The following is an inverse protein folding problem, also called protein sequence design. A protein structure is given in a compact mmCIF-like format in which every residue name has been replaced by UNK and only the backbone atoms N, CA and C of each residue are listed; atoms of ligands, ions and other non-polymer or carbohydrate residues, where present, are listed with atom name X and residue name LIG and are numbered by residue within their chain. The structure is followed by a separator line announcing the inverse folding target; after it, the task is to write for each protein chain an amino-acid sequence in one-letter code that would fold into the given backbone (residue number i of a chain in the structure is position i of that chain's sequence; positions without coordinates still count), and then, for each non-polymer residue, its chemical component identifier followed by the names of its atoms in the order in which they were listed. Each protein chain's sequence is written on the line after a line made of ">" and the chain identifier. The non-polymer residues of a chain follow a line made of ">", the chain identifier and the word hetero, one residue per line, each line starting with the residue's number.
data_IF_956120521242
#
_entry.id   IF_956120521242
#
_cell.length_a   1.000
_cell.length_b   1.000
_cell.length_c   1.000
_cell.angle_alpha   90.00
_cell.angle_beta   90.00
_cell.angle_gamma   90.00
#
_symmetry.space_group_name_H-M   'P 1'
#
loop_
_entity.id
_entity.type
_entity.pdbx_description
1 polymer ?
#
# COMPACT_ATOMS: atom_id res chain seq x y z
N UNK A 1 31.01 7.40 7.05
CA UNK A 1 29.72 7.91 7.47
C UNK A 1 28.66 8.30 5.94
N UNK A 2 29.35 9.18 5.03
CA UNK A 2 29.04 9.79 4.00
C UNK A 2 29.39 8.67 2.80
N UNK A 3 30.34 8.25 3.20
CA UNK A 3 30.33 6.39 2.07
C UNK A 3 29.58 5.76 2.24
N UNK A 4 29.17 5.01 3.46
CA UNK A 4 28.39 4.53 3.94
C UNK A 4 26.73 4.42 3.26
N UNK A 5 26.47 5.38 3.54
CA UNK A 5 25.42 6.15 2.96
C UNK A 5 25.19 6.32 1.79
N UNK A 6 25.92 6.74 0.68
CA UNK A 6 26.16 6.87 -0.75
C UNK A 6 25.88 5.54 -1.13
N UNK A 7 26.24 4.55 -0.34
CA UNK A 7 26.95 2.87 -0.73
C UNK A 7 25.04 2.10 -0.67
N UNK A 8 24.55 2.87 0.91
CA UNK A 8 23.31 2.29 0.71
C UNK A 8 22.29 3.09 0.07
N UNK A 9 22.27 3.78 -0.40
CA UNK A 9 21.41 4.68 -1.16
C UNK A 9 21.88 4.32 -2.38
N UNK A 10 22.93 3.49 -3.24
CA UNK A 10 23.03 3.24 -4.55
C UNK A 10 22.44 2.12 -4.33
N UNK A 11 22.16 1.02 -3.56
CA UNK A 11 21.97 -0.28 -3.27
C UNK A 11 20.53 0.20 -4.10
N UNK A 12 19.73 0.68 -3.09
CA UNK A 12 18.13 1.04 -3.14
C UNK A 12 17.90 1.48 -4.30
N UNK A 13 18.44 2.30 -4.97
CA UNK A 13 18.21 2.84 -6.22
C UNK A 13 18.59 1.61 -7.03
N UNK A 14 19.89 0.82 -7.23
CA UNK A 14 19.45 -0.16 -8.42
C UNK A 14 18.43 -1.10 -7.85
N UNK A 15 17.98 -1.48 -6.72
CA UNK A 15 16.85 -2.60 -6.59
C UNK A 15 15.29 -1.89 -7.33
N UNK A 16 15.29 -0.51 -6.79
CA UNK A 16 14.10 -0.37 -7.28
C UNK A 16 13.81 -0.04 -9.41
N UNK A 17 14.98 0.15 -9.53
CA UNK A 17 15.03 0.38 -11.10
C UNK A 17 15.80 -0.71 -11.59
N UNK A 18 15.77 -2.03 -11.42
CA UNK A 18 16.66 -2.88 -11.87
C UNK A 18 15.21 -3.52 -12.73
N UNK A 19 13.95 -4.03 -12.30
CA UNK A 19 12.80 -4.20 -12.55
C UNK A 19 12.35 -3.92 -13.84
N UNK A 20 12.71 -2.32 -14.19
CA UNK A 20 12.32 -1.34 -14.95
C UNK A 20 12.98 -1.43 -16.20
N UNK A 21 14.60 -1.52 -15.97
CA UNK A 21 15.30 -1.01 -16.98
C UNK A 21 15.56 -2.84 -17.71
N UNK A 22 15.07 -3.57 -16.75
CA UNK A 22 15.54 -5.02 -17.24
C UNK A 22 13.61 -5.22 -18.30
N UNK A 23 13.06 -5.27 -17.80
CA UNK A 23 11.72 -5.17 -18.66
C UNK A 23 11.66 -4.27 -19.57
N UNK A 24 12.28 -3.05 -19.61
CA UNK A 24 13.16 -2.13 -21.24
C UNK A 24 13.57 -2.76 -22.18
N UNK A 25 15.08 -3.76 -21.40
CA UNK A 25 15.54 -4.09 -22.58
C UNK A 25 14.99 -5.69 -23.06
N UNK A 26 14.17 -6.48 -22.60
CA UNK A 26 13.45 -7.51 -22.82
C UNK A 26 12.30 -7.78 -21.76
N UNK A 27 11.13 -7.59 -22.67
CA UNK A 27 9.90 -8.14 -22.45
C UNK A 27 9.32 -9.11 -21.67
N UNK A 28 10.23 -10.41 -22.31
CA UNK A 28 9.78 -11.85 -21.73
C UNK A 28 11.07 -11.92 -20.83
N UNK A 29 11.41 -11.04 -19.95
CA UNK A 29 12.46 -11.26 -18.93
C UNK A 29 11.74 -11.76 -17.54
N UNK A 30 11.93 -12.74 -16.57
CA UNK A 30 11.49 -12.99 -15.28
C UNK A 30 11.61 -11.77 -14.34
N UNK A 31 11.04 -11.28 -14.20
CA UNK A 31 11.03 -10.24 -12.90
C UNK A 31 10.66 -10.90 -11.65
N UNK A 32 10.06 -12.15 -11.78
CA UNK A 32 9.20 -12.29 -10.71
C UNK A 32 9.79 -12.31 -9.34
N UNK A 33 11.47 -13.03 -9.23
CA UNK A 33 11.85 -12.48 -7.80
C UNK A 33 12.30 -11.64 -7.17
N UNK A 34 12.27 -10.27 -8.10
CA UNK A 34 12.55 -8.92 -7.74
C UNK A 34 11.11 -8.31 -7.11
N UNK A 35 10.54 -8.54 -7.83
CA UNK A 35 8.76 -8.01 -7.42
C UNK A 35 8.31 -8.56 -5.55
N UNK A 36 9.19 -10.29 -5.77
CA UNK A 36 8.14 -11.24 -4.80
C UNK A 36 9.07 -10.65 -3.16
N UNK A 37 10.47 -10.37 -3.33
CA UNK A 37 11.72 -9.77 -2.26
C UNK A 37 10.72 -8.47 -1.62
N UNK A 38 10.34 -7.61 -2.70
CA UNK A 38 9.67 -6.95 -2.05
C UNK A 38 7.83 -6.61 -1.52
N UNK A 39 7.51 -7.66 -1.92
CA UNK A 39 6.26 -7.77 -1.41
C UNK A 39 6.28 -8.92 -0.17
N UNK A 40 7.21 -9.52 -0.19
CA UNK A 40 7.31 -10.01 1.24
C UNK A 40 6.79 -9.08 2.67
N UNK A 41 7.33 -8.34 2.51
CA UNK A 41 7.04 -7.00 3.61
C UNK A 41 5.96 -7.00 4.17
N UNK A 42 5.07 -6.45 3.02
CA UNK A 42 4.03 -6.37 2.55
C UNK A 42 2.69 -7.60 3.23
N UNK A 43 3.10 -8.59 2.62
CA UNK A 43 2.56 -10.07 3.54
C UNK A 43 2.72 -10.34 4.73
N UNK A 44 3.80 -10.11 5.20
CA UNK A 44 4.16 -9.61 7.00
C UNK A 44 3.80 -8.84 7.48
N UNK A 45 2.70 -7.27 6.84
CA UNK A 45 2.32 -6.21 7.50
C UNK A 45 0.71 -6.70 7.55
N UNK A 46 0.04 -7.69 6.24
CA UNK A 46 -1.01 -8.32 6.77
C UNK A 46 -1.45 -9.25 7.31
N UNK A 47 0.03 -9.83 8.13
CA UNK A 47 -0.17 -10.71 8.75
C UNK A 47 0.24 -10.43 10.29
N UNK A 48 -0.19 -8.96 10.05
CA UNK A 48 0.11 -8.12 11.63
C UNK A 48 -1.31 -9.29 11.98
N UNK A 49 -0.87 -10.38 13.05
CA UNK A 49 -1.68 -10.93 14.05
C UNK A 49 -2.40 -9.52 15.02
N UNK A 50 -3.62 -9.75 14.84
CA UNK A 50 -4.80 -8.48 15.64
C UNK A 50 -4.20 -8.60 16.95
N UNK A 51 -3.82 -7.61 17.82
CA UNK A 51 -2.80 -7.25 19.14
C UNK A 51 -3.96 -7.04 19.55
N UNK A 52 -5.03 -7.80 20.42
CA UNK A 52 -6.13 -7.29 20.80
C UNK A 52 -5.28 -6.75 22.52
N UNK A 53 -4.77 -5.22 22.47
CA UNK A 53 -4.26 -4.92 23.45
C UNK A 53 -6.05 -4.20 23.41
N UNK A 54 -6.99 -4.24 24.46
CA UNK A 54 -7.77 -2.82 24.93
C UNK A 54 -7.60 -1.62 25.12
N UNK A 55 -7.09 -0.92 24.31
CA UNK A 55 -6.51 0.08 24.70
C UNK A 55 -7.27 1.49 25.04
N UNK A 56 -7.79 1.75 26.84
CA UNK A 56 -8.86 2.78 26.68
C UNK A 56 -7.91 4.08 26.51
N UNK A 57 -7.87 4.61 25.39
CA UNK A 57 -8.27 5.77 24.48
C UNK A 57 -9.19 6.96 25.55
N UNK A 58 -9.17 6.69 26.52
CA UNK A 58 -10.36 7.67 26.76
C UNK A 58 -10.04 9.32 27.12
N UNK A 59 -9.12 9.56 27.97
CA UNK A 59 -8.38 10.67 28.34
C UNK A 59 -7.46 12.01 27.72
N UNK A 60 -6.87 11.33 26.41
CA UNK A 60 -5.53 12.36 25.52
C UNK A 60 -5.88 12.10 24.20
N UNK A 61 -7.43 12.35 23.95
CA UNK A 61 -7.82 12.45 22.76
C UNK A 61 -8.63 13.52 22.50
N UNK A 62 -8.46 14.81 23.47
CA UNK A 62 -9.26 15.60 23.50
C UNK A 62 -8.72 16.68 22.02
N UNK A 63 -9.23 16.32 21.02
CA UNK A 63 -9.53 17.00 19.79
C UNK A 63 -9.69 18.54 19.85
N UNK A 64 -8.82 19.39 20.91
CA UNK A 64 -8.89 20.40 21.20
C UNK A 64 -8.46 21.41 19.57
N UNK A 65 -9.82 22.20 19.59
CA UNK A 65 -9.48 23.21 18.31
C UNK A 65 -9.58 23.08 16.91
N UNK A 66 -10.07 22.48 16.79
CA UNK A 66 -10.40 22.24 14.74
C UNK A 66 -11.87 23.27 15.02
N UNK A 67 -10.95 24.49 14.20
CA UNK A 67 -11.75 25.69 13.74
C UNK A 67 -12.51 25.15 12.25
N UNK A 68 -13.90 24.50 12.40
CA UNK A 68 -14.40 24.20 11.05
C UNK A 68 -14.38 25.75 10.14
N UNK A 69 -13.42 25.90 9.18
CA UNK A 69 -13.50 26.68 8.15
C UNK A 69 -14.51 26.45 7.24
N UNK A 70 -15.06 27.42 7.43
CA UNK A 70 -16.74 27.06 6.09
C UNK A 70 -16.53 26.24 4.97
N UNK A 71 -17.35 25.38 4.89
CA UNK A 71 -17.44 24.39 3.89
C UNK A 71 -17.62 25.13 2.70
N UNK A 72 -16.58 25.16 1.83
CA UNK A 72 -17.04 25.79 -0.02
C UNK A 72 -17.52 24.42 -0.25
N UNK A 73 -18.94 25.29 -0.61
CA UNK A 73 -19.34 24.21 -1.69
C UNK A 73 -18.35 22.61 -2.71
N UNK A 74 -18.52 21.73 -2.72
CA UNK A 74 -17.33 20.52 -3.66
C UNK A 74 -18.57 20.74 -4.51
N UNK A 75 -18.33 21.32 -5.68
CA UNK A 75 -18.99 21.28 -6.90
C UNK A 75 -18.15 20.45 -7.64
N UNK A 76 -18.20 19.25 -7.69
CA UNK A 76 -17.54 18.20 -8.14
C UNK A 76 -18.74 17.86 -9.94
N UNK A 77 -17.38 18.67 -10.72
CA UNK A 77 -18.09 18.77 -12.41
C UNK A 77 -18.01 16.87 -12.71
N UNK A 78 -17.54 16.30 -12.14
CA UNK A 78 -17.14 14.82 -12.76
C UNK A 78 -17.39 13.56 -11.57
N UNK A 79 -19.04 13.33 -11.34
CA UNK A 79 -19.23 12.37 -10.19
C UNK A 79 -19.39 11.63 -11.35
N UNK A 80 -18.63 10.61 -11.92
CA UNK A 80 -18.64 9.84 -12.82
C UNK A 80 -19.08 8.50 -11.69
N UNK A 81 -20.54 8.24 -11.84
CA UNK A 81 -21.23 7.07 -10.83
C UNK A 81 -19.98 5.78 -11.41
N UNK A 82 -19.16 4.99 -11.03
CA UNK A 82 -18.72 4.19 -11.90
C UNK A 82 -20.08 2.80 -11.21
N UNK A 83 -21.08 2.47 -12.21
CA UNK A 83 -21.37 1.03 -11.62
C UNK A 83 -20.58 0.32 -10.75
N UNK A 84 -21.33 -0.07 -9.81
CA UNK A 84 -20.70 -0.86 -8.80
C UNK A 84 -20.21 -2.04 -9.32
N UNK A 85 -19.35 -2.51 -9.87
CA UNK A 85 -18.67 -3.92 -10.42
C UNK A 85 -19.03 -5.17 -9.44
N UNK A 86 -19.54 -5.05 -8.29
CA UNK A 86 -20.13 -5.97 -7.29
C UNK A 86 -20.99 -6.60 -7.83
N UNK A 87 -21.32 -6.66 -8.61
CA UNK A 87 -22.44 -7.66 -9.39
C UNK A 87 -21.37 -9.30 -9.44
N UNK A 88 -21.63 -10.16 -8.65
CA UNK A 88 -21.14 -11.40 -8.40
C UNK A 88 -19.86 -12.25 -8.05
N UNK A 89 -19.14 -11.24 -7.12
CA UNK A 89 -17.89 -12.28 -6.44
C UNK A 89 -18.64 -13.21 -5.99
N UNK A 90 -19.44 -14.32 -6.74
CA UNK A 90 -19.52 -15.83 -6.00
C UNK A 90 -18.56 -16.62 -6.22
N UNK A 91 -17.39 -16.16 -5.00
CA UNK A 91 -16.40 -17.52 -4.92
C UNK A 91 -17.00 -18.75 -4.23
N UNK A 92 -16.86 -19.54 -5.35
CA UNK A 92 -17.51 -20.88 -4.62
C UNK A 92 -16.68 -20.96 -3.05
N UNK A 93 -17.15 -21.94 -2.04
CA UNK A 93 -16.55 -22.22 -0.77
C UNK A 93 -15.29 -23.05 -1.17
N UNK A 94 -14.87 -22.75 -0.23
CA UNK A 94 -12.98 -23.60 -0.07
C UNK A 94 -13.25 -25.33 0.27
N UNK A 95 -12.74 -26.04 -0.71
CA UNK A 95 -12.59 -27.11 -0.55
C UNK A 95 -12.12 -27.95 0.87
N UNK A 96 -13.28 -28.57 1.83
CA UNK A 96 -12.67 -28.65 3.15
C UNK A 96 -11.83 -30.20 2.86
N UNK A 97 -11.10 -30.31 2.92
CA UNK A 97 -10.04 -31.11 3.27
C UNK A 97 -9.95 -31.50 4.73
#
# INVERSE_FOLDING_TARGET
>A
MKLAVKLVLLMFMTFIVTPTVVGLIKEDVDTSMVYSMSEEEQHNHNSCKELKADFTVADYLTFSHYTESSSSLIISQHSLKHDNAASAIFSPPPEQV
#
